data_IF_073186921479
#
_entry.id   IF_073186921479
#
_cell.length_a   1.000
_cell.length_b   1.000
_cell.length_c   1.000
_cell.angle_alpha   90.00
_cell.angle_beta   90.00
_cell.angle_gamma   90.00
#
_symmetry.space_group_name_H-M   'P 1'
#
loop_
_entity.id
_entity.type
_entity.pdbx_description
1 polymer ?
#
# COMPACT_ATOMS: atom_id res chain seq x y z
N UNK A 1 30.01 -17.97 2.30
CA UNK A 1 28.42 -18.59 3.12
C UNK A 1 27.82 -17.52 2.69
N UNK A 2 26.67 -17.90 1.96
CA UNK A 2 25.51 -17.27 1.59
C UNK A 2 24.35 -16.87 2.84
N UNK A 3 24.44 -15.41 2.73
CA UNK A 3 23.75 -14.36 4.38
C UNK A 3 22.09 -14.13 3.50
N UNK A 4 21.23 -14.34 4.22
CA UNK A 4 19.51 -13.50 3.94
C UNK A 4 19.55 -12.92 5.26
N UNK A 5 18.91 -11.65 4.66
CA UNK A 5 18.37 -10.21 5.79
C UNK A 5 17.01 -10.28 5.65
N UNK A 6 16.02 -10.85 5.90
CA UNK A 6 14.64 -11.07 6.39
C UNK A 6 14.13 -9.22 6.31
N UNK A 7 13.61 -8.44 5.91
CA UNK A 7 13.04 -7.27 5.61
C UNK A 7 11.36 -6.78 5.85
N UNK A 8 10.85 -6.73 7.15
CA UNK A 8 8.85 -6.76 6.63
C UNK A 8 8.37 -4.96 6.74
N UNK A 9 7.63 -4.88 5.58
CA UNK A 9 7.26 -3.56 5.74
C UNK A 9 5.67 -3.54 5.37
N UNK A 10 4.81 -2.60 6.21
CA UNK A 10 3.28 -2.44 5.62
C UNK A 10 2.70 -2.65 4.27
N UNK A 11 2.02 -3.27 3.58
CA UNK A 11 1.44 -2.74 2.42
C UNK A 11 0.61 -1.68 2.47
N UNK A 12 0.71 -0.59 3.27
CA UNK A 12 -0.23 0.68 3.38
C UNK A 12 -0.43 1.69 2.09
N UNK A 13 -1.30 1.66 1.66
CA UNK A 13 -1.33 2.82 0.50
C UNK A 13 -1.30 4.22 0.73
N UNK A 14 -1.55 4.38 1.89
CA UNK A 14 -2.00 5.45 2.64
C UNK A 14 -0.91 6.56 2.48
N UNK A 15 0.42 6.18 2.15
CA UNK A 15 1.63 7.00 2.24
C UNK A 15 1.96 7.94 1.08
N UNK A 16 1.02 7.65 -0.31
CA UNK A 16 1.43 8.61 -1.16
C UNK A 16 0.88 9.47 -1.21
N UNK A 17 -0.24 9.84 -0.25
CA UNK A 17 -0.98 11.08 -0.48
C UNK A 17 -0.80 12.26 0.59
N UNK A 18 -0.68 13.68 -0.71
CA UNK A 18 -0.45 14.42 0.57
C UNK A 18 -1.62 14.74 1.59
N UNK A 19 -1.07 15.69 2.94
CA UNK A 19 -2.53 15.78 3.22
C UNK A 19 -3.56 16.50 2.87
N UNK A 20 -2.94 17.32 2.25
CA UNK A 20 -3.90 18.63 1.45
C UNK A 20 -4.61 18.42 0.74
N UNK A 21 -4.68 16.79 0.28
CA UNK A 21 -5.70 15.99 -0.10
C UNK A 21 -6.79 16.33 0.92
N UNK A 22 -7.12 16.51 2.08
CA UNK A 22 -7.96 16.11 2.78
C UNK A 22 -8.78 15.08 2.69
N UNK A 23 -8.81 14.02 1.57
CA UNK A 23 -9.40 13.11 1.44
C UNK A 23 -9.00 11.48 2.19
N UNK A 24 -10.03 10.70 3.23
CA UNK A 24 -9.08 9.60 3.54
C UNK A 24 -10.35 8.87 2.52
N UNK A 25 -9.82 7.70 3.04
CA UNK A 25 -10.71 6.41 2.84
C UNK A 25 -11.80 6.55 3.50
N UNK A 26 -11.58 6.93 5.07
CA UNK A 26 -13.08 6.65 5.70
C UNK A 26 -13.92 7.90 5.26
N UNK A 27 -13.66 9.33 4.78
CA UNK A 27 -14.66 9.94 4.45
C UNK A 27 -15.48 9.78 3.08
N UNK A 28 -14.27 9.04 1.95
CA UNK A 28 -15.09 8.71 1.03
C UNK A 28 -16.14 7.89 1.33
N UNK A 29 -15.92 6.54 2.09
CA UNK A 29 -16.59 5.34 2.67
C UNK A 29 -18.20 6.21 3.45
N UNK A 30 -17.83 6.98 4.00
CA UNK A 30 -18.97 7.59 4.85
C UNK A 30 -19.69 8.41 3.60
N UNK A 31 -19.13 9.10 2.84
CA UNK A 31 -19.80 9.79 2.07
C UNK A 31 -20.95 8.88 0.71
N UNK A 32 -20.02 7.74 0.17
CA UNK A 32 -20.02 7.20 -0.69
C UNK A 32 -20.88 5.85 -0.52
N UNK A 33 -20.68 4.97 0.35
CA UNK A 33 -20.91 4.07 0.65
C UNK A 33 -22.27 3.87 1.43
N UNK A 34 -23.47 3.47 0.41
CA UNK A 34 -24.90 2.82 0.36
C UNK A 34 -25.14 2.17 1.94
N UNK A 35 -24.02 1.14 1.81
CA UNK A 35 -24.14 -0.18 2.83
C UNK A 35 -23.94 0.19 4.32
N UNK A 36 -23.60 1.55 4.34
CA UNK A 36 -22.97 1.88 5.95
C UNK A 36 -24.18 2.81 6.40
N UNK A 37 -25.34 2.22 7.19
CA UNK A 37 -26.23 3.03 8.13
C UNK A 37 -25.78 4.17 8.60
N UNK A 38 -26.71 4.84 7.73
CA UNK A 38 -27.17 6.44 8.47
C UNK A 38 -26.69 7.14 9.61
N UNK A 39 -26.97 6.54 10.55
CA UNK A 39 -26.43 6.88 12.16
C UNK A 39 -25.19 6.25 12.58
N UNK A 40 -24.62 5.35 11.65
CA UNK A 40 -23.23 4.71 11.91
C UNK A 40 -22.15 5.68 10.97
N UNK A 41 -22.93 7.04 10.05
CA UNK A 41 -21.94 7.66 9.64
C UNK A 41 -21.58 9.27 10.22
N UNK A 42 -22.39 9.25 11.44
CA UNK A 42 -22.18 10.55 12.55
C UNK A 42 -21.18 9.99 13.26
N UNK A 43 -19.96 10.81 13.07
CA UNK A 43 -19.04 10.63 14.26
C UNK A 43 -19.00 10.77 15.68
N UNK A 44 -20.39 11.24 16.30
CA UNK A 44 -20.28 11.23 18.01
C UNK A 44 -21.10 10.09 18.11
N UNK A 45 -21.36 8.96 17.28
CA UNK A 45 -22.18 8.14 17.91
C UNK A 45 -21.04 6.51 17.80
N UNK A 46 -19.86 6.93 17.28
CA UNK A 46 -18.83 6.13 17.09
C UNK A 46 -18.10 5.97 18.58
N UNK A 47 -17.27 4.68 18.58
CA UNK A 47 -17.02 4.06 19.75
C UNK A 47 -16.17 5.44 20.28
N UNK A 48 -15.27 6.04 21.22
CA UNK A 48 -14.95 6.32 22.03
C UNK A 48 -13.35 6.86 21.43
N UNK A 49 -12.49 5.20 21.07
CA UNK A 49 -11.24 6.03 20.65
C UNK A 49 -11.23 6.05 19.33
N UNK A 50 -12.20 5.88 18.59
CA UNK A 50 -12.46 6.25 16.80
C UNK A 50 -12.80 7.94 16.79
N UNK A 51 -13.78 8.17 17.89
CA UNK A 51 -13.58 9.55 17.98
C UNK A 51 -12.70 10.55 18.29
N UNK A 52 -12.15 9.92 19.34
CA UNK A 52 -10.77 10.74 19.99
C UNK A 52 -9.56 10.51 18.36
N UNK A 53 -9.71 9.53 17.48
CA UNK A 53 -8.57 9.47 16.73
C UNK A 53 -9.19 10.03 15.32
N UNK A 54 -9.92 10.62 15.19
CA UNK A 54 -10.98 11.31 14.14
C UNK A 54 -10.56 12.88 14.82
N UNK A 55 -11.05 13.54 15.95
CA UNK A 55 -10.81 14.39 16.81
C UNK A 55 -11.64 15.39 15.84
N UNK A 56 -11.33 16.77 16.08
CA UNK A 56 -12.32 17.89 15.56
C UNK A 56 -11.63 18.57 13.65
N UNK A 57 -10.41 17.07 13.60
CA UNK A 57 -9.84 17.85 12.39
C UNK A 57 -9.74 16.53 11.58
N UNK A 58 -10.73 15.50 11.76
CA UNK A 58 -11.04 14.76 10.84
C UNK A 58 -9.89 13.54 10.19
N UNK A 59 -9.46 13.29 11.66
CA UNK A 59 -8.32 12.43 11.67
C UNK A 59 -6.79 13.22 10.68
N UNK A 60 -6.57 14.18 10.64
CA UNK A 60 -5.59 14.70 10.40
C UNK A 60 -4.76 14.39 11.17
N UNK A 61 -4.29 15.10 12.10
CA UNK A 61 -3.35 14.75 13.10
C UNK A 61 -2.93 13.56 13.41
N UNK A 62 -3.96 11.93 13.45
CA UNK A 62 -3.26 11.08 13.70
C UNK A 62 -2.71 10.44 12.37
N UNK A 63 -3.09 10.96 10.98
CA UNK A 63 -2.75 10.58 9.76
C UNK A 63 -1.23 10.91 9.79
N UNK A 64 -0.61 12.16 10.09
CA UNK A 64 0.12 12.63 10.28
C UNK A 64 1.36 12.03 11.52
N UNK A 65 0.75 11.42 12.13
CA UNK A 65 1.84 10.80 13.50
C UNK A 65 1.96 9.85 13.27
N UNK A 66 1.13 8.78 12.36
CA UNK A 66 0.91 7.56 11.80
C UNK A 66 2.30 7.19 10.21
N UNK A 67 2.47 8.96 9.65
CA UNK A 67 2.71 8.98 8.47
C UNK A 67 4.41 8.54 8.99
N UNK A 68 4.51 9.59 9.97
CA UNK A 68 5.88 9.86 10.41
C UNK A 68 6.44 8.43 10.87
N UNK A 69 5.70 7.95 11.76
CA UNK A 69 5.93 6.86 12.43
C UNK A 69 6.86 5.48 10.90
N UNK A 70 5.18 5.48 10.64
CA UNK A 70 5.85 4.65 8.87
C UNK A 70 7.13 4.81 8.18
N UNK A 71 7.42 6.16 7.95
CA UNK A 71 8.65 7.09 7.23
C UNK A 71 9.84 6.48 8.15
N UNK A 72 9.80 6.63 9.48
CA UNK A 72 10.80 6.43 10.16
C UNK A 72 11.05 4.92 10.42
N UNK A 73 10.34 3.54 9.92
CA UNK A 73 10.36 2.50 9.65
C UNK A 73 11.11 2.50 8.54
N UNK A 74 10.40 2.74 7.61
CA UNK A 74 11.04 2.74 6.22
C UNK A 74 12.60 3.39 6.09
N UNK A 75 13.13 4.60 7.02
CA UNK A 75 14.26 4.62 6.78
C UNK A 75 15.12 3.49 7.51
N UNK A 76 14.70 3.37 8.66
CA UNK A 76 15.28 2.30 9.17
C UNK A 76 15.81 1.13 8.18
N UNK A 77 14.45 0.12 8.05
CA UNK A 77 14.68 -0.94 7.04
C UNK A 77 15.66 -0.46 5.69
N UNK A 78 16.11 0.49 5.26
CA UNK A 78 16.54 1.34 4.14
C UNK A 78 18.11 1.23 4.49
N UNK A 79 18.36 1.38 5.50
CA UNK A 79 19.57 1.54 6.58
C UNK A 79 19.90 -0.16 6.54
N UNK A 80 19.61 -0.78 7.05
CA UNK A 80 19.60 -1.89 6.96
C UNK A 80 19.99 -2.66 5.97
N UNK A 81 18.67 -2.42 4.76
CA UNK A 81 19.44 -3.17 3.72
C UNK A 81 20.63 -2.38 3.29
N UNK A 82 21.13 -0.88 3.02
CA UNK A 82 22.35 -0.64 2.17
C UNK A 82 23.16 -1.05 3.56
N UNK A 83 23.12 -1.43 4.06
CA UNK A 83 24.19 -1.81 5.19
C UNK A 83 24.56 -3.70 4.51
N UNK A 84 23.51 -4.03 4.83
CA UNK A 84 23.83 -5.76 4.55
C UNK A 84 24.60 -5.89 2.64
N UNK A 85 23.84 -4.67 2.19
CA UNK A 85 24.57 -4.53 0.70
C UNK A 85 24.43 -6.17 0.33
N UNK A 86 23.04 -6.30 -0.37
CA UNK A 86 22.94 -7.46 -0.86
C UNK A 86 23.58 -7.77 -2.36
N UNK A 87 23.93 -9.07 -2.86
CA UNK A 87 24.02 -8.88 -4.33
C UNK A 87 22.53 -9.08 -5.38
N UNK A 88 21.35 -9.56 -4.48
CA UNK A 88 19.71 -9.55 -4.73
C UNK A 88 19.00 -8.91 -4.15
N UNK A 89 17.90 -8.42 -4.45
CA UNK A 89 16.76 -8.24 -3.73
C UNK A 89 15.91 -9.07 -3.86
N UNK A 90 14.81 -10.22 -3.03
CA UNK A 90 13.92 -10.74 -3.94
C UNK A 90 12.80 -9.82 -2.87
N UNK A 91 11.69 -9.92 -3.42
CA UNK A 91 10.57 -8.85 -3.28
C UNK A 91 9.37 -10.12 -3.17
N UNK A 92 8.50 -10.11 -1.88
CA UNK A 92 7.02 -10.70 -2.00
C UNK A 92 6.10 -9.41 -1.36
N UNK A 93 5.12 -9.45 -2.92
CA UNK A 93 3.83 -8.71 -2.71
C UNK A 93 2.69 -9.90 -3.09
N UNK A 94 1.59 -9.05 -3.35
CA UNK A 94 0.60 -9.45 -3.67
C UNK A 94 0.49 -9.14 -5.19
N UNK A 95 -0.53 -9.47 -6.01
CA UNK A 95 -0.89 -8.87 -7.24
C UNK A 95 -2.58 -7.79 -7.21
N UNK A 96 -1.98 -6.53 -7.35
CA UNK A 96 -3.58 -5.70 -7.10
C UNK A 96 -4.26 -5.07 -7.79
N UNK A 97 -4.75 -6.24 -8.50
CA UNK A 97 -5.21 -6.70 -10.07
C UNK A 97 -4.39 -5.50 -10.67
N UNK A 98 -2.80 -5.99 -11.39
CA UNK A 98 -2.18 -5.03 -11.92
C UNK A 98 -1.89 -6.36 -13.18
N UNK A 99 -0.99 -7.43 -13.08
CA UNK A 99 -0.51 -8.08 -14.00
C UNK A 99 -1.90 -9.10 -14.59
N UNK A 100 -2.33 -9.24 -13.27
CA UNK A 100 -3.43 -10.59 -13.68
C UNK A 100 -4.51 -10.47 -13.32
N UNK A 101 -5.74 -10.60 -13.92
CA UNK A 101 -6.57 -10.46 -14.38
C UNK A 101 -8.07 -11.68 -14.30
N UNK A 102 -9.36 -11.54 -14.53
CA UNK A 102 -9.86 -12.54 -14.73
C UNK A 102 -9.45 -13.73 -15.31
N UNK A 103 -8.42 -13.75 -16.34
CA UNK A 103 -8.58 -14.86 -17.10
C UNK A 103 -7.55 -15.95 -16.35
N UNK A 104 -6.62 -15.42 -15.92
CA UNK A 104 -5.21 -16.37 -15.26
C UNK A 104 -5.07 -15.61 -13.76
N UNK A 105 -5.46 -16.74 -13.37
CA UNK A 105 -4.84 -16.00 -11.83
C UNK A 105 -3.83 -16.83 -10.45
N UNK A 106 -2.67 -17.03 -11.23
CA UNK A 106 -1.48 -18.13 -10.56
C UNK A 106 -1.77 -18.38 -9.06
N UNK A 107 -1.12 -19.33 -8.74
CA UNK A 107 -1.29 -19.36 -7.09
C UNK A 107 0.02 -18.83 -7.06
N UNK A 108 1.22 -18.58 -8.02
CA UNK A 108 2.59 -18.21 -7.43
C UNK A 108 2.90 -18.17 -9.11
N UNK A 109 3.67 -16.49 -8.97
CA UNK A 109 4.25 -16.32 -9.98
C UNK A 109 5.72 -15.21 -10.18
N UNK A 110 6.90 -15.36 -10.74
CA UNK A 110 8.02 -15.26 -10.58
C UNK A 110 7.97 -14.48 -11.76
N UNK A 111 8.20 -12.82 -11.46
CA UNK A 111 8.32 -11.84 -12.68
C UNK A 111 10.09 -11.89 -12.96
N UNK A 112 10.39 -12.31 -13.70
CA UNK A 112 12.03 -12.43 -13.53
C UNK A 112 12.15 -11.46 -15.18
N UNK A 113 11.79 -10.05 -15.00
CA UNK A 113 12.05 -9.42 -16.10
C UNK A 113 13.72 -8.61 -16.38
N UNK A 114 14.37 -8.79 -17.22
CA UNK A 114 15.87 -7.55 -17.38
C UNK A 114 15.67 -6.42 -16.83
N UNK A 115 14.35 -5.78 -17.29
CA UNK A 115 14.56 -4.18 -17.16
C UNK A 115 12.97 -4.37 -16.94
N UNK A 116 12.27 -3.29 -16.25
CA UNK A 116 11.14 -2.95 -15.90
C UNK A 116 10.72 -1.57 -15.94
N UNK A 117 9.82 -0.46 -16.68
CA UNK A 117 9.36 0.45 -16.62
C UNK A 117 8.86 0.95 -15.58
N UNK A 118 8.30 1.45 -14.14
CA UNK A 118 7.64 1.66 -13.44
C UNK A 118 7.12 3.20 -13.29
N UNK A 119 6.10 3.52 -13.53
CA UNK A 119 5.23 4.76 -12.88
C UNK A 119 4.49 4.57 -12.05
N UNK A 120 4.83 4.37 -10.39
CA UNK A 120 4.13 3.93 -9.85
C UNK A 120 3.04 5.20 -9.01
N UNK A 121 3.36 6.56 -9.77
CA UNK A 121 2.56 7.38 -9.56
C UNK A 121 1.62 8.33 -10.70
N UNK A 122 2.02 7.62 -11.76
CA UNK A 122 1.33 8.24 -13.43
C UNK A 122 -0.48 7.99 -12.97
N UNK A 123 -1.39 8.63 -13.07
CA UNK A 123 -2.65 8.62 -13.31
C UNK A 123 -2.85 7.54 -14.66
N UNK A 124 -3.97 7.05 -14.47
CA UNK A 124 -4.55 6.87 -15.87
C UNK A 124 -4.72 7.29 -17.01
N UNK A 125 -4.07 8.60 -17.19
CA UNK A 125 -4.17 9.60 -18.49
C UNK A 125 -2.91 10.29 -18.43
N UNK A 126 -2.06 9.22 -17.58
CA UNK A 126 -0.44 9.60 -18.04
C UNK A 126 0.00 10.71 -17.22
N UNK A 127 -0.55 11.49 -16.88
CA UNK A 127 -0.36 12.81 -16.23
C UNK A 127 0.73 12.37 -14.93
N UNK A 128 1.16 12.99 -13.88
CA UNK A 128 1.58 12.43 -13.02
C UNK A 128 0.24 13.12 -11.65
N UNK A 129 0.40 12.38 -10.41
CA UNK A 129 -0.52 12.18 -9.36
C UNK A 129 0.27 13.49 -8.52
N UNK A 130 -0.35 14.11 -7.41
CA UNK A 130 0.23 15.33 -6.67
C UNK A 130 0.61 13.38 -5.53
N UNK A 131 1.92 14.07 -5.41
CA UNK A 131 2.04 12.65 -4.54
C UNK A 131 3.22 13.09 -3.41
N UNK A 132 3.39 12.94 -2.19
CA UNK A 132 4.44 13.34 -0.97
C UNK A 132 5.50 13.46 -1.08
N UNK A 133 6.35 12.47 -2.01
CA UNK A 133 8.02 12.41 -2.72
C UNK A 133 8.26 13.02 -3.72
N UNK A 134 7.59 13.59 -4.52
CA UNK A 134 8.23 14.56 -5.40
C UNK A 134 8.45 13.47 -6.62
N UNK A 135 8.39 12.19 -6.51
CA UNK A 135 8.56 11.42 -7.99
C UNK A 135 8.16 11.05 -9.28
N UNK A 136 8.42 11.88 -9.47
CA UNK A 136 7.69 12.04 -11.24
C UNK A 136 7.69 10.38 -12.39
N UNK A 137 9.01 10.23 -12.22
CA UNK A 137 9.13 9.07 -12.64
C UNK A 137 10.11 8.25 -11.91
N UNK A 138 10.13 6.76 -11.70
CA UNK A 138 11.46 5.90 -11.31
C UNK A 138 11.86 5.29 -12.21
N UNK A 139 13.35 5.27 -12.40
CA UNK A 139 14.19 4.79 -13.88
C UNK A 139 13.75 3.47 -13.98
N UNK A 140 14.74 2.85 -14.92
CA UNK A 140 14.59 1.69 -15.40
C UNK A 140 15.07 0.61 -13.87
N UNK A 141 14.17 -0.03 -13.54
CA UNK A 141 15.04 -1.05 -12.56
C UNK A 141 14.96 -2.74 -13.15
N UNK A 142 16.15 -3.48 -13.01
CA UNK A 142 16.30 -4.46 -12.79
C UNK A 142 16.30 -4.95 -11.29
N UNK A 143 14.92 -6.17 -11.11
CA UNK A 143 14.73 -6.49 -10.35
C UNK A 143 13.85 -8.17 -10.50
N UNK A 144 14.39 -8.63 -9.41
CA UNK A 144 13.61 -10.05 -9.70
C UNK A 144 12.30 -9.83 -8.73
N UNK A 145 11.38 -9.84 -8.82
CA UNK A 145 10.01 -9.75 -8.13
C UNK A 145 9.72 -11.11 -8.05
N UNK A 146 9.26 -11.40 -6.80
CA UNK A 146 8.86 -13.24 -6.85
C UNK A 146 7.01 -12.68 -5.80
N UNK A 147 6.24 -12.62 -6.65
CA UNK A 147 5.00 -12.11 -6.35
C UNK A 147 4.57 -13.76 -5.63
N UNK A 148 4.16 -13.41 -4.22
CA UNK A 148 3.72 -15.09 -3.35
C UNK A 148 2.16 -15.19 -3.30
N UNK A 149 1.20 -15.37 -3.57
CA UNK A 149 -0.15 -15.33 -3.19
C UNK A 149 -0.77 -16.49 -2.71
N UNK A 150 -0.46 -16.49 -1.15
CA UNK A 150 -1.25 -17.27 -0.36
C UNK A 150 -3.18 -17.59 -0.09
N UNK A 151 -3.82 -18.03 -1.35
CA UNK A 151 -5.17 -18.03 -1.03
C UNK A 151 -5.94 -19.14 -0.56
N UNK A 152 -6.17 -18.60 0.24
CA UNK A 152 -7.17 -19.72 1.27
C UNK A 152 -8.32 -20.12 0.38
N UNK A 153 -7.85 -21.32 -0.19
CA UNK A 153 -9.12 -22.01 -0.53
C UNK A 153 -10.59 -22.07 0.32
N UNK A 154 -11.49 -20.94 0.14
CA UNK A 154 -12.51 -21.40 0.45
C UNK A 154 -13.63 -22.14 -0.31
N UNK A 155 -13.28 -23.35 -0.43
CA UNK A 155 -14.32 -24.32 -1.21
C UNK A 155 -15.11 -23.99 -0.04
N UNK A 156 -16.43 -23.49 -0.60
CA UNK A 156 -17.60 -23.83 -0.21
C UNK A 156 -18.60 -24.81 -1.23
N UNK A 157 -18.55 -26.13 -0.89
CA UNK A 157 -19.30 -26.88 -1.78
C UNK A 157 -20.84 -26.40 -1.09
N UNK A 158 -21.63 -26.07 -2.19
CA UNK A 158 -22.78 -26.52 -1.91
C UNK A 158 -23.30 -26.96 -3.09
N UNK A 159 -23.86 -28.67 -2.51
CA UNK A 159 -24.39 -28.82 -3.64
C UNK A 159 -26.14 -28.46 -3.62
#
# INVERSE_FOLDING_TARGET
>A
MAEILGLGLTHAPSLIRPDEDGESSLKRTLRENKNVPPDMKIPTNWPEPMRAEYGEDEGLASARRLRERMVTGFRKLRKELDAFNPDFVLIWGDDQYENFKEDIIPPFCVLAYDQFECQPFANKDGNPRDEMFGMKRLGKFSTIRVILKLQRSSRRING
#
